data_IF_306713927016
#
_entry.id   IF_306713927016
#
_cell.length_a   1.000
_cell.length_b   1.000
_cell.length_c   1.000
_cell.angle_alpha   90.00
_cell.angle_beta   90.00
_cell.angle_gamma   90.00
#
_symmetry.space_group_name_H-M   'P 1'
#
loop_
_entity.id
_entity.type
_entity.pdbx_description
1 polymer ?
#
# COMPACT_ATOMS: atom_id res chain seq x y z
N UNK A 1 70.86 -41.40 34.87
CA UNK A 1 69.03 -41.86 35.31
C UNK A 1 68.55 -41.10 34.38
N UNK A 2 68.23 -41.24 33.11
CA UNK A 2 67.61 -40.38 32.02
C UNK A 2 68.10 -39.31 31.33
N UNK A 3 68.60 -39.56 30.27
CA UNK A 3 69.40 -38.42 29.18
C UNK A 3 68.43 -37.30 28.62
N UNK A 4 68.61 -36.65 28.92
CA UNK A 4 68.37 -34.99 27.93
C UNK A 4 68.15 -35.75 26.17
N UNK A 5 66.79 -35.24 25.27
CA UNK A 5 66.89 -34.92 24.38
C UNK A 5 65.79 -33.74 23.77
N UNK A 6 66.59 -32.69 22.72
CA UNK A 6 66.13 -31.81 21.82
C UNK A 6 64.89 -31.44 21.01
N UNK A 7 64.10 -30.28 21.34
CA UNK A 7 63.68 -29.72 20.44
C UNK A 7 62.45 -30.54 18.89
N UNK A 8 61.55 -29.88 19.25
CA UNK A 8 60.53 -29.30 17.69
C UNK A 8 59.57 -27.96 18.20
N UNK A 9 60.03 -27.08 17.29
CA UNK A 9 59.06 -26.11 17.36
C UNK A 9 57.63 -25.71 16.64
N UNK A 10 56.74 -26.05 17.02
CA UNK A 10 55.24 -25.97 16.37
C UNK A 10 55.62 -24.83 15.58
N UNK A 11 55.39 -24.35 13.89
CA UNK A 11 54.95 -23.71 13.05
C UNK A 11 54.33 -22.35 13.73
N UNK A 12 54.55 -21.41 13.26
CA UNK A 12 54.25 -20.28 13.03
C UNK A 12 53.55 -19.90 11.59
N UNK A 13 52.33 -19.93 11.37
CA UNK A 13 51.47 -19.77 10.89
C UNK A 13 51.08 -18.35 10.39
N UNK A 14 51.86 -17.75 10.16
CA UNK A 14 51.55 -16.01 9.09
C UNK A 14 50.24 -16.17 8.74
N UNK A 15 49.22 -15.76 9.48
CA UNK A 15 47.97 -15.10 8.32
C UNK A 15 48.49 -14.30 7.83
N UNK A 16 48.59 -14.19 6.52
CA UNK A 16 48.18 -13.46 5.66
C UNK A 16 47.02 -12.25 5.86
N UNK A 17 47.12 -11.09 5.74
CA UNK A 17 46.08 -9.80 5.93
C UNK A 17 44.91 -10.62 4.61
N UNK A 18 43.79 -11.84 5.21
CA UNK A 18 42.77 -11.61 3.88
C UNK A 18 42.62 -10.42 4.10
N UNK A 19 42.21 -9.59 3.20
CA UNK A 19 40.97 -8.75 2.84
C UNK A 19 39.93 -8.59 3.47
N UNK A 20 39.51 -7.82 4.51
CA UNK A 20 38.19 -7.62 4.77
C UNK A 20 37.02 -7.90 3.90
N UNK A 21 36.24 -8.87 4.55
CA UNK A 21 35.18 -8.87 2.32
C UNK A 21 34.61 -7.87 2.56
N UNK A 22 34.34 -7.25 1.66
CA UNK A 22 33.08 -5.67 1.24
C UNK A 22 31.90 -6.27 1.87
N UNK A 23 31.26 -5.52 2.83
CA UNK A 23 30.26 -6.14 3.13
C UNK A 23 29.25 -6.35 1.74
N UNK A 24 28.32 -7.63 1.96
CA UNK A 24 27.43 -7.63 0.80
C UNK A 24 26.79 -6.53 0.71
N UNK A 25 26.67 -6.06 -0.51
CA UNK A 25 25.88 -4.51 -0.54
C UNK A 25 24.19 -4.60 0.27
N UNK A 26 24.58 -4.12 1.04
CA UNK A 26 23.23 -3.88 1.90
C UNK A 26 21.70 -3.53 1.02
N UNK A 27 20.76 -4.79 1.19
CA UNK A 27 19.65 -4.68 0.31
C UNK A 27 19.10 -3.21 0.85
N UNK A 28 18.51 -2.78 -0.11
CA UNK A 28 17.65 -1.22 -0.39
C UNK A 28 17.16 -1.15 0.29
N UNK A 29 16.47 -0.54 1.62
CA UNK A 29 15.20 -0.18 1.81
C UNK A 29 13.90 0.89 1.26
N UNK A 30 12.80 0.34 0.93
CA UNK A 30 11.91 1.13 -0.19
C UNK A 30 10.45 1.27 1.02
N UNK A 31 9.87 2.51 0.80
CA UNK A 31 8.68 3.03 1.45
C UNK A 31 8.00 2.94 0.07
N UNK A 32 6.93 2.24 0.09
CA UNK A 32 5.53 2.01 -1.21
C UNK A 32 4.37 2.69 -0.55
N UNK A 33 3.40 3.91 -1.20
CA UNK A 33 2.37 4.06 -1.09
C UNK A 33 1.74 3.06 -2.14
N UNK A 34 0.61 2.25 -0.93
CA UNK A 34 0.14 1.70 -2.06
C UNK A 34 -1.33 1.14 -1.81
N UNK A 35 -2.14 0.87 -2.23
CA UNK A 35 -3.80 0.65 -2.27
C UNK A 35 -4.04 -0.97 -2.14
N UNK A 36 -4.79 -1.43 -3.23
CA UNK A 36 -5.57 -3.06 -2.83
C UNK A 36 -4.72 -3.77 -4.07
N UNK A 37 -5.13 -4.05 -4.61
CA UNK A 37 -4.72 -4.67 -6.02
C UNK A 37 -3.90 -4.50 -7.16
N UNK A 38 -3.50 -3.74 -7.83
CA UNK A 38 -2.98 -3.26 -8.43
C UNK A 38 -1.29 -4.06 -8.05
N UNK A 39 -0.71 -3.46 -6.71
CA UNK A 39 0.20 -3.85 -6.77
C UNK A 39 0.73 -4.93 -6.20
N UNK A 40 -0.55 -6.04 -6.76
CA UNK A 40 -0.31 -7.21 -5.61
C UNK A 40 0.90 -8.01 -6.66
N UNK A 41 0.51 -8.16 -7.73
CA UNK A 41 1.17 -8.60 -8.88
C UNK A 41 2.86 -8.60 -8.91
N UNK A 42 3.17 -7.60 -7.99
CA UNK A 42 4.98 -6.74 -8.12
C UNK A 42 5.36 -7.36 -7.11
N UNK A 43 4.84 -7.18 -5.65
CA UNK A 43 5.30 -7.52 -4.82
C UNK A 43 6.02 -9.07 -4.44
N UNK A 44 5.85 -9.91 -5.27
CA UNK A 44 6.51 -11.98 -5.16
C UNK A 44 8.09 -11.23 -5.98
N UNK A 45 7.76 -10.16 -6.93
CA UNK A 45 9.32 -10.33 -7.94
C UNK A 45 10.09 -9.25 -6.76
N UNK A 46 9.19 -7.83 -6.32
CA UNK A 46 9.85 -7.26 -5.17
C UNK A 46 10.54 -8.21 -4.29
N UNK A 47 10.21 -9.44 -3.48
CA UNK A 47 10.78 -9.70 -2.35
C UNK A 47 11.93 -10.44 -3.04
N UNK A 48 11.79 -10.65 -3.82
CA UNK A 48 12.97 -11.00 -4.61
C UNK A 48 14.28 -10.16 -4.77
N UNK A 49 14.24 -8.72 -4.52
CA UNK A 49 15.12 -8.01 -4.94
C UNK A 49 15.49 -7.50 -3.33
N UNK A 50 14.93 -7.10 -2.35
CA UNK A 50 14.55 -6.61 -1.32
C UNK A 50 13.66 -7.21 0.08
N UNK A 51 13.93 -7.29 0.96
CA UNK A 51 12.45 -8.16 2.15
C UNK A 51 12.30 -6.29 2.70
N UNK A 52 13.06 -5.14 2.91
CA UNK A 52 13.05 -3.93 3.25
C UNK A 52 12.44 -2.82 2.87
N UNK A 53 10.78 -3.61 2.81
CA UNK A 53 10.05 -2.63 2.22
C UNK A 53 8.76 -2.37 3.65
N UNK A 54 8.54 -0.88 3.60
CA UNK A 54 7.40 -0.28 4.36
C UNK A 54 6.23 -0.28 3.35
N UNK A 55 5.39 -1.42 3.45
CA UNK A 55 4.14 -1.09 2.65
C UNK A 55 2.99 -0.25 3.07
N UNK A 56 2.67 0.96 2.83
CA UNK A 56 1.78 2.46 3.49
C UNK A 56 0.99 1.98 2.89
N UNK A 57 -0.26 1.66 3.63
CA UNK A 57 -1.56 1.36 2.90
C UNK A 57 -2.88 2.28 3.76
N UNK A 58 -3.70 2.91 3.04
CA UNK A 58 -5.07 3.25 3.50
C UNK A 58 -6.30 2.24 4.22
N UNK A 59 -6.61 3.09 5.17
CA UNK A 59 -7.71 2.53 6.17
C UNK A 59 -9.40 3.24 6.21
N UNK A 60 -9.68 3.38 4.90
CA UNK A 60 -10.89 4.38 4.04
C UNK A 60 -11.39 3.19 3.38
N UNK A 61 -11.50 2.51 3.41
CA UNK A 61 -11.68 1.38 2.11
C UNK A 61 -13.25 0.77 2.84
N UNK A 62 -14.36 0.84 2.18
CA UNK A 62 -16.03 0.86 2.45
C UNK A 62 -16.52 -0.13 1.28
N UNK A 63 -15.68 -0.79 0.65
CA UNK A 63 -16.48 -2.09 -0.33
C UNK A 63 -16.43 -3.36 0.12
N UNK A 64 -17.14 -4.34 -0.54
CA UNK A 64 -17.13 -5.83 -0.46
C UNK A 64 -16.99 -6.19 1.25
N UNK A 65 -16.43 -7.36 1.47
CA UNK A 65 -16.55 -7.68 3.14
C UNK A 65 -16.35 -6.90 3.87
N UNK A 66 -15.46 -5.83 3.90
CA UNK A 66 -15.11 -5.10 4.74
C UNK A 66 -15.90 -3.60 4.93
N UNK A 67 -16.99 -3.47 4.16
CA UNK A 67 -18.11 -2.73 4.33
C UNK A 67 -18.92 -3.54 5.10
N UNK A 68 -18.93 -4.88 5.26
CA UNK A 68 -20.34 -5.42 6.15
C UNK A 68 -19.63 -5.49 7.67
N UNK A 69 -18.32 -5.71 8.25
CA UNK A 69 -17.42 -5.55 9.18
C UNK A 69 -17.33 -4.18 9.60
N UNK A 70 -17.24 -3.47 8.88
CA UNK A 70 -17.49 -1.91 9.43
C UNK A 70 -18.81 -1.60 9.98
N UNK A 71 -20.10 -2.04 9.46
CA UNK A 71 -21.25 -1.84 9.69
C UNK A 71 -21.72 -2.14 10.58
N UNK A 72 -21.31 -3.41 11.10
CA UNK A 72 -21.71 -4.17 12.01
C UNK A 72 -20.43 -4.33 13.27
N UNK A 73 -19.72 -3.88 13.12
CA UNK A 73 -18.70 -4.00 14.24
C UNK A 73 -17.83 -2.55 14.65
N UNK A 74 -18.01 -2.06 13.33
CA UNK A 74 -17.23 -0.46 13.34
C UNK A 74 -15.37 -1.15 13.32
N UNK A 75 -14.91 0.10 12.91
CA UNK A 75 -13.79 0.60 12.89
C UNK A 75 -13.14 0.45 11.72
N UNK A 76 -11.62 0.66 11.36
CA UNK A 76 -11.10 0.85 10.10
C UNK A 76 -11.19 -0.39 9.33
N UNK A 77 -10.77 0.04 7.48
CA UNK A 77 -10.83 -1.00 6.66
C UNK A 77 -10.08 -1.70 6.49
N UNK A 78 -9.60 -2.80 6.71
CA UNK A 78 -9.14 -3.90 7.22
C UNK A 78 -8.53 -4.74 5.71
N UNK A 79 -9.23 -4.54 4.78
CA UNK A 79 -9.10 -5.28 3.32
C UNK A 79 -8.04 -5.54 2.77
N UNK A 80 -7.14 -3.98 1.94
CA UNK A 80 -6.63 -3.82 1.38
C UNK A 80 -4.84 -4.63 2.33
N UNK A 81 -5.00 -4.23 4.02
CA UNK A 81 -4.32 -4.51 4.86
C UNK A 81 -3.79 -6.11 4.59
N UNK A 82 -4.96 -6.71 4.70
CA UNK A 82 -4.93 -8.40 4.63
C UNK A 82 -4.44 -8.90 3.22
N UNK A 83 -4.97 -7.60 2.45
CA UNK A 83 -4.53 -8.78 1.02
C UNK A 83 -2.84 -8.23 1.26
N UNK A 84 -2.04 -7.09 1.32
CA UNK A 84 -1.00 -7.13 1.52
C UNK A 84 -0.41 -8.04 2.28
N UNK A 85 -0.59 -8.27 3.67
CA UNK A 85 -0.10 -9.52 4.32
C UNK A 85 0.14 -10.86 3.71
N UNK A 86 -1.01 -10.97 3.13
CA UNK A 86 -1.46 -12.20 2.38
C UNK A 86 -0.34 -12.35 1.29
N UNK A 87 -0.61 -11.16 0.53
CA UNK A 87 0.63 -11.77 -0.54
C UNK A 87 1.90 -11.63 -0.12
N UNK A 88 2.47 -11.06 1.36
CA UNK A 88 3.95 -11.19 1.47
C UNK A 88 4.12 -12.61 2.41
N UNK A 89 2.67 -13.41 3.07
CA UNK A 89 3.42 -14.84 3.77
C UNK A 89 3.77 -15.82 2.97
N UNK A 90 4.15 -16.58 3.36
CA UNK A 90 4.95 -17.67 3.26
C UNK A 90 4.85 -18.72 2.66
N UNK A 91 5.35 -19.18 1.83
CA UNK A 91 4.94 -20.35 0.29
C UNK A 91 5.93 -21.74 0.80
N UNK A 92 6.85 -21.74 1.60
CA UNK A 92 7.63 -22.40 1.68
C UNK A 92 7.66 -24.40 2.15
N UNK A 93 6.56 -24.09 2.76
CA UNK A 93 6.10 -25.28 3.78
C UNK A 93 4.57 -25.74 3.61
N UNK A 94 4.00 -26.73 3.22
CA UNK A 94 2.86 -27.21 3.46
C UNK A 94 2.00 -26.16 4.30
N UNK A 95 2.80 -26.12 5.63
CA UNK A 95 1.37 -25.69 6.63
C UNK A 95 1.28 -24.16 6.32
N UNK A 96 2.29 -23.34 5.84
CA UNK A 96 2.29 -22.19 5.31
C UNK A 96 1.21 -21.69 4.24
N UNK A 97 1.26 -22.63 3.54
CA UNK A 97 0.71 -23.01 1.67
C UNK A 97 -0.73 -22.38 2.42
N UNK A 98 -1.20 -23.79 3.17
CA UNK A 98 -2.30 -23.98 3.89
C UNK A 98 -3.00 -22.90 4.85
N UNK A 99 -2.17 -22.70 5.90
CA UNK A 99 -2.57 -20.72 6.21
C UNK A 99 -2.84 -19.69 5.32
N UNK A 100 -2.26 -19.63 4.68
CA UNK A 100 -2.53 -18.19 3.36
C UNK A 100 -3.38 -18.92 2.82
N UNK A 101 -3.71 -20.25 2.44
CA UNK A 101 -4.75 -20.53 1.76
C UNK A 101 -6.00 -20.57 2.99
N UNK A 102 -6.57 -20.68 4.06
CA UNK A 102 -7.36 -20.72 5.09
C UNK A 102 -7.43 -18.99 5.31
N UNK A 103 -6.50 -18.00 5.00
CA UNK A 103 -6.96 -16.40 5.65
C UNK A 103 -7.18 -15.73 4.11
N UNK A 104 -6.85 -16.09 3.00
CA UNK A 104 -7.34 -15.93 1.85
C UNK A 104 -8.96 -16.33 1.05
N UNK A 105 -9.09 -17.11 1.78
CA UNK A 105 -10.38 -17.62 1.57
C UNK A 105 -11.48 -16.62 1.93
N UNK A 106 -12.42 -16.90 -0.02
CA UNK A 106 -13.62 -16.59 0.11
C UNK A 106 -14.56 -17.17 0.76
N UNK A 107 -15.86 -17.04 1.23
CA UNK A 107 -17.11 -17.75 1.45
C UNK A 107 -17.91 -17.38 -0.09
N UNK A 108 -18.65 -18.42 -0.19
CA UNK A 108 -19.67 -18.52 -1.50
C UNK A 108 -20.42 -17.26 -1.31
N UNK A 109 -20.89 -16.58 -3.02
CA UNK A 109 -21.59 -15.25 -2.87
C UNK A 109 -23.32 -15.83 -2.40
N UNK A 110 -23.76 -17.18 -2.62
CA UNK A 110 -24.94 -17.63 -2.29
C UNK A 110 -24.63 -17.78 -0.58
N UNK A 111 -25.98 -16.96 0.23
CA UNK A 111 -25.98 -16.64 1.54
C UNK A 111 -25.95 -18.00 2.47
N UNK A 112 -26.65 -18.90 1.86
CA UNK A 112 -27.01 -20.20 2.64
C UNK A 112 -25.71 -20.73 2.89
N UNK A 113 -25.28 -20.98 1.39
CA UNK A 113 -23.77 -21.29 1.44
C UNK A 113 -22.80 -21.17 2.49
N UNK A 114 -22.58 -19.84 1.87
CA UNK A 114 -21.79 -19.00 2.70
C UNK A 114 -21.78 -19.65 4.32
N UNK A 115 -23.31 -19.15 4.82
CA UNK A 115 -23.45 -20.01 6.06
C UNK A 115 -23.51 -20.73 6.18
N UNK A 116 -23.61 -21.91 5.63
CA UNK A 116 -22.76 -23.77 6.00
C UNK A 116 -21.75 -23.38 6.55
N UNK A 117 -21.10 -23.22 5.35
CA UNK A 117 -19.64 -22.79 5.25
C UNK A 117 -18.76 -22.12 6.75
N UNK A 118 -19.43 -21.19 7.44
CA UNK A 118 -18.93 -20.34 8.11
C UNK A 118 -19.38 -21.06 9.27
N UNK A 119 -20.30 -22.02 9.35
CA UNK A 119 -20.53 -22.54 10.81
C UNK A 119 -19.40 -23.84 10.79
N UNK A 120 -18.75 -24.07 9.89
CA UNK A 120 -17.93 -25.03 10.03
C UNK A 120 -16.49 -24.70 10.50
N UNK A 121 -16.35 -23.48 10.35
CA UNK A 121 -15.28 -22.65 11.10
C UNK A 121 -15.23 -21.63 12.17
N UNK A 122 -16.63 -21.48 12.33
CA UNK A 122 -16.68 -20.47 13.87
C UNK A 122 -16.32 -20.77 14.52
N UNK A 123 -15.62 -21.76 15.16
CA UNK A 123 -15.31 -22.53 16.59
C UNK A 123 -13.64 -21.68 16.17
N UNK A 124 -13.09 -21.60 15.02
CA UNK A 124 -11.92 -21.15 15.05
C UNK A 124 -11.52 -19.56 14.98
N UNK A 125 -12.58 -19.13 14.55
CA UNK A 125 -13.22 -17.43 14.80
C UNK A 125 -14.03 -17.26 16.03
N UNK A 126 -14.13 -17.80 17.14
CA UNK A 126 -14.95 -17.62 18.37
C UNK A 126 -15.67 -16.54 18.99
N UNK A 127 -14.07 -15.60 18.69
CA UNK A 127 -14.00 -14.37 19.34
C UNK A 127 -14.44 -13.48 18.81
N UNK A 128 -14.42 -13.45 16.78
CA UNK A 128 -15.27 -12.45 15.94
C UNK A 128 -16.60 -13.00 15.88
N UNK A 129 -16.93 -14.56 16.19
CA UNK A 129 -18.09 -14.93 16.10
C UNK A 129 -19.10 -14.53 17.67
N UNK A 130 -18.50 -14.22 18.74
CA UNK A 130 -19.22 -13.38 19.81
C UNK A 130 -19.36 -11.85 19.43
N UNK A 131 -18.53 -11.09 19.22
CA UNK A 131 -18.26 -9.70 18.71
C UNK A 131 -19.69 -9.63 17.50
N UNK A 132 -19.51 -10.46 16.89
CA UNK A 132 -21.08 -10.35 15.95
C UNK A 132 -22.29 -10.27 16.53
N UNK A 133 -22.66 -11.40 17.25
CA UNK A 133 -23.56 -11.66 17.99
C UNK A 133 -24.05 -10.91 19.21
N UNK A 134 -22.70 -9.91 19.81
CA UNK A 134 -23.74 -8.79 20.69
C UNK A 134 -24.20 -7.65 20.47
N UNK A 135 -24.10 -7.42 18.78
CA UNK A 135 -24.69 -6.84 18.03
C UNK A 135 -25.61 -7.10 17.51
N UNK A 136 -27.01 -7.48 18.00
CA UNK A 136 -28.11 -8.17 18.50
C UNK A 136 -28.77 -7.38 17.04
N UNK A 137 -29.06 -6.11 16.80
CA UNK A 137 -29.85 -5.03 15.96
C UNK A 137 -29.54 -5.62 14.93
N UNK A 138 -28.47 -5.96 14.43
CA UNK A 138 -28.18 -6.43 13.07
C UNK A 138 -27.81 -7.35 12.52
N UNK A 139 -28.19 -7.97 11.57
CA UNK A 139 -27.59 -9.44 10.73
C UNK A 139 -26.12 -9.50 10.64
N UNK A 140 -25.64 -10.42 10.63
CA UNK A 140 -24.26 -10.23 9.85
C UNK A 140 -24.40 -10.89 8.74
N UNK A 141 -23.82 -10.80 7.28
CA UNK A 141 -24.32 -11.47 5.97
C UNK A 141 -22.80 -12.06 5.63
N UNK A 142 -22.76 -13.43 5.99
CA UNK A 142 -21.06 -13.88 5.46
C UNK A 142 -21.20 -13.97 3.83
N UNK A 143 -21.99 -13.33 2.91
CA UNK A 143 -21.63 -13.66 1.71
C UNK A 143 -20.62 -13.19 0.80
N UNK A 144 -19.68 -14.20 0.40
CA UNK A 144 -18.46 -13.19 -0.06
C UNK A 144 -17.42 -12.48 0.79
N UNK A 145 -17.60 -12.94 2.02
CA UNK A 145 -16.51 -12.40 3.11
C UNK A 145 -15.37 -13.39 3.30
N UNK A 146 -14.61 -12.46 3.52
CA UNK A 146 -13.31 -13.13 3.63
C UNK A 146 -12.92 -13.62 5.28
N UNK A 147 -12.20 -15.22 4.93
CA UNK A 147 -12.41 -15.59 6.48
C UNK A 147 -11.19 -14.53 6.75
N UNK A 148 -9.87 -14.11 5.88
CA UNK A 148 -8.72 -13.30 6.47
C UNK A 148 -9.53 -12.24 7.62
N UNK A 149 -10.28 -11.18 6.94
CA UNK A 149 -10.71 -10.31 7.36
C UNK A 149 -11.55 -10.57 8.55
N UNK A 150 -12.46 -11.68 8.76
CA UNK A 150 -13.15 -11.98 10.02
C UNK A 150 -12.02 -12.22 10.87
N UNK A 151 -10.94 -13.28 10.87
CA UNK A 151 -9.84 -13.88 11.64
C UNK A 151 -8.96 -11.83 11.72
N UNK A 152 -8.69 -10.68 11.02
CA UNK A 152 -8.10 -9.76 11.15
C UNK A 152 -8.95 -8.99 12.08
N UNK A 153 -10.27 -8.82 11.76
CA UNK A 153 -11.30 -8.03 12.54
C UNK A 153 -11.03 -8.64 14.07
N UNK A 154 -11.34 -9.76 14.64
CA UNK A 154 -11.48 -10.51 15.48
C UNK A 154 -9.97 -9.78 16.09
N UNK A 155 -9.04 -10.09 15.38
CA UNK A 155 -7.56 -9.67 16.16
C UNK A 155 -7.31 -8.14 16.37
N UNK A 156 -7.98 -7.30 15.78
CA UNK A 156 -8.35 -6.18 16.38
C UNK A 156 -9.15 -5.58 17.13
N UNK A 157 -10.17 -6.12 16.98
CA UNK A 157 -11.11 -6.19 18.55
C UNK A 157 -10.29 -6.40 20.00
N UNK A 158 -10.05 -7.85 19.71
CA UNK A 158 -9.09 -8.12 20.74
C UNK A 158 -8.42 -7.30 21.10
N UNK A 159 -7.01 -7.04 20.63
CA UNK A 159 -5.88 -6.72 21.09
C UNK A 159 -6.48 -4.68 21.47
N UNK A 160 -7.86 -3.67 20.66
CA UNK A 160 -8.10 -2.91 20.69
C UNK A 160 -6.82 -1.98 20.03
N UNK A 161 -6.65 -2.46 19.14
CA UNK A 161 -5.03 -1.85 18.26
C UNK A 161 -4.58 -2.27 16.99
N UNK A 162 -5.49 -2.02 15.69
CA UNK A 162 -4.64 -1.86 14.46
C UNK A 162 -3.46 -2.53 14.00
N UNK A 163 -2.65 -2.22 14.84
CA UNK A 163 -0.92 -2.36 14.45
C UNK A 163 -0.86 -3.42 15.20
N UNK A 164 -1.22 -3.89 16.34
CA UNK A 164 -1.00 -5.15 16.86
C UNK A 164 -1.92 -6.38 16.08
N UNK A 165 -3.24 -5.92 15.47
CA UNK A 165 -3.84 -6.85 14.53
C UNK A 165 -2.78 -7.52 13.61
N UNK A 166 -2.51 -6.17 12.86
CA UNK A 166 -1.42 -6.60 11.73
C UNK A 166 -0.02 -7.14 12.19
N UNK A 167 0.63 -7.17 13.28
CA UNK A 167 1.33 -7.83 13.95
C UNK A 167 1.39 -8.89 13.93
N UNK A 168 -0.32 -9.55 14.55
CA UNK A 168 -0.71 -10.75 14.82
C UNK A 168 -0.28 -11.43 13.66
N UNK A 169 -0.85 -11.08 12.44
CA UNK A 169 -1.41 -11.36 11.26
C UNK A 169 0.37 -11.81 10.42
N UNK A 170 0.87 -10.69 10.29
CA UNK A 170 2.09 -11.45 10.01
C UNK A 170 3.16 -12.46 10.85
N UNK A 171 2.83 -12.50 12.06
CA UNK A 171 3.26 -13.18 12.73
C UNK A 171 2.76 -15.27 12.26
N UNK A 172 1.37 -15.00 12.35
CA UNK A 172 0.73 -16.31 11.53
C UNK A 172 1.19 -16.32 10.57
N UNK A 173 1.15 -15.50 9.58
CA UNK A 173 1.57 -15.63 8.00
C UNK A 173 2.67 -15.59 7.82
N UNK A 174 3.73 -15.76 8.38
CA UNK A 174 5.25 -15.77 8.88
C UNK A 174 5.80 -14.76 7.51
N UNK A 175 5.58 -13.73 7.74
CA UNK A 175 5.80 -12.60 6.48
C UNK A 175 7.38 -12.21 6.79
N UNK A 176 8.01 -11.75 6.32
CA UNK A 176 9.70 -11.70 6.39
C UNK A 176 9.94 -10.75 7.34
N UNK A 177 10.78 -10.43 8.45
CA UNK A 177 10.46 -9.39 9.38
C UNK A 177 10.86 -8.06 9.21
N UNK A 178 11.66 -7.83 8.00
CA UNK A 178 11.56 -6.65 7.51
C UNK A 178 10.87 -6.17 6.41
N UNK A 179 9.71 -6.99 6.23
CA UNK A 179 8.65 -6.61 5.89
C UNK A 179 7.55 -6.09 6.40
N UNK A 180 7.41 -4.22 6.01
CA UNK A 180 6.61 -4.00 7.25
C UNK A 180 5.14 -3.63 6.09
N UNK A 181 4.20 -4.37 6.63
CA UNK A 181 2.45 -3.73 6.17
C UNK A 181 2.03 -2.69 7.17
N UNK A 182 2.17 -1.21 6.93
CA UNK A 182 1.67 -0.16 7.92
C UNK A 182 0.31 0.54 7.48
N UNK A 183 -0.75 0.71 8.18
CA UNK A 183 -1.74 1.49 8.10
C UNK A 183 -0.91 2.36 8.22
N UNK A 184 -1.65 3.91 7.52
CA UNK A 184 -1.02 4.97 7.26
C UNK A 184 -1.82 6.14 8.23
N UNK A 185 -2.85 5.45 8.99
CA UNK A 185 -3.23 6.12 10.23
C UNK A 185 -3.89 4.38 10.99
N UNK A 186 -3.25 4.98 12.59
CA UNK A 186 -3.49 4.04 13.56
C UNK A 186 -4.68 4.22 14.15
N UNK A 187 -5.95 4.19 13.72
CA UNK A 187 -6.84 4.18 14.63
C UNK A 187 -7.59 2.84 14.58
N UNK A 188 -8.46 2.60 15.96
CA UNK A 188 -9.58 1.87 16.13
C UNK A 188 -10.98 1.78 15.49
N UNK A 189 -11.33 3.44 14.81
CA UNK A 189 -12.43 4.28 14.32
C UNK A 189 -12.53 3.85 13.05
N UNK A 190 -13.85 4.13 12.81
CA UNK A 190 -14.15 4.27 11.02
C UNK A 190 -13.97 5.56 10.70
N UNK A 191 -12.91 5.81 9.42
CA UNK A 191 -12.69 6.73 8.72
C UNK A 191 -13.50 6.91 7.33
N UNK A 192 -13.93 8.04 7.22
CA UNK A 192 -14.59 8.25 5.93
C UNK A 192 -13.98 8.95 4.47
N UNK A 193 -13.66 8.44 3.80
CA UNK A 193 -12.61 9.52 2.65
C UNK A 193 -14.14 10.38 2.06
N UNK A 194 -13.61 11.63 1.76
CA UNK A 194 -14.30 12.19 0.81
C UNK A 194 -13.35 12.72 -0.28
N UNK A 195 -14.14 13.40 -1.34
CA UNK A 195 -13.29 13.96 -2.31
C UNK A 195 -14.31 15.38 -2.81
N UNK A 196 -13.41 16.37 -3.31
CA UNK A 196 -14.18 17.55 -3.84
C UNK A 196 -14.05 17.90 -5.01
N UNK A 197 -15.06 17.73 -6.48
CA UNK A 197 -14.98 18.04 -7.55
C UNK A 197 -14.55 19.44 -7.58
N UNK A 198 -13.94 19.41 -8.79
CA UNK A 198 -13.76 21.07 -9.49
C UNK A 198 -15.03 21.76 -10.14
N UNK A 199 -15.95 20.98 -10.06
CA UNK A 199 -17.43 21.94 -9.95
C UNK A 199 -18.02 22.39 -8.57
N UNK A 200 -17.74 21.52 -7.71
CA UNK A 200 -17.52 21.47 -6.35
C UNK A 200 -18.57 20.89 -5.26
N UNK A 201 -18.57 19.84 -5.94
CA UNK A 201 -19.88 18.54 -5.52
C UNK A 201 -18.59 17.90 -5.08
N UNK A 202 -19.56 17.24 -3.99
CA UNK A 202 -19.11 16.58 -2.64
C UNK A 202 -19.06 15.39 -3.02
N UNK A 203 -18.10 14.02 -2.96
CA UNK A 203 -18.82 12.80 -2.57
C UNK A 203 -18.27 12.29 -1.68
N UNK A 204 -19.00 11.51 -1.11
CA UNK A 204 -18.56 10.99 0.39
C UNK A 204 -18.16 9.15 0.38
N UNK A 205 -16.89 8.68 0.47
CA UNK A 205 -16.87 7.07 0.24
C UNK A 205 -16.12 6.90 -0.70
N UNK A 206 -15.52 5.58 -0.39
CA UNK A 206 -14.58 5.45 -0.88
C UNK A 206 -14.63 4.71 -2.21
N UNK A 207 -15.43 3.79 -2.23
CA UNK A 207 -16.48 3.30 -3.37
C UNK A 207 -16.92 4.10 -4.40
N UNK A 208 -18.17 5.31 -3.81
CA UNK A 208 -18.65 5.89 -4.60
C UNK A 208 -17.89 6.89 -5.22
N UNK A 209 -16.65 7.29 -4.79
CA UNK A 209 -15.69 7.69 -5.94
C UNK A 209 -15.20 7.02 -6.84
N UNK A 210 -14.87 5.71 -6.75
CA UNK A 210 -13.89 4.94 -7.39
C UNK A 210 -14.76 3.84 -8.70
N UNK A 211 -15.84 3.17 -7.59
CA UNK A 211 -16.80 2.25 -8.21
C UNK A 211 -17.81 1.89 -7.45
N UNK A 212 -19.04 2.92 -7.77
CA UNK A 212 -20.08 2.90 -6.49
C UNK A 212 -20.93 1.65 -7.20
N UNK A 213 -21.47 1.06 -6.19
CA UNK A 213 -22.03 -0.46 -6.27
C UNK A 213 -23.44 -0.16 -6.54
N UNK A 214 -24.49 -1.07 -7.74
CA UNK A 214 -25.66 -0.71 -7.83
C UNK A 214 -26.16 -1.34 -6.45
N UNK A 215 -27.41 -1.08 -6.34
CA UNK A 215 -28.15 -1.34 -4.92
C UNK A 215 -28.15 -2.66 -4.25
N UNK A 216 -27.36 -3.39 -5.15
CA UNK A 216 -27.17 -5.32 -4.76
C UNK A 216 -25.70 -5.36 -4.52
N UNK A 217 -25.74 -6.57 -3.94
CA UNK A 217 -24.39 -7.10 -3.86
C UNK A 217 -23.54 -7.92 -4.83
N UNK A 218 -23.44 -6.79 -6.02
CA UNK A 218 -22.07 -7.76 -6.94
C UNK A 218 -21.02 -7.50 -6.18
N UNK A 219 -19.95 -8.70 -6.99
CA UNK A 219 -18.83 -8.62 -6.40
C UNK A 219 -18.47 -6.75 -7.13
N UNK A 220 -17.65 -6.54 -6.06
CA UNK A 220 -16.66 -5.03 -6.13
C UNK A 220 -15.84 -5.30 -7.25
N UNK A 221 -16.10 -4.83 -8.62
CA UNK A 221 -15.35 -4.96 -9.94
C UNK A 221 -14.46 -3.79 -9.58
N UNK A 222 -13.31 -3.75 -9.18
CA UNK A 222 -12.49 -2.58 -9.18
C UNK A 222 -11.80 -2.60 -10.40
N UNK A 223 -12.14 -3.02 -11.66
CA UNK A 223 -11.94 -3.10 -12.89
C UNK A 223 -12.61 -2.35 -13.75
N UNK A 224 -11.44 -1.87 -15.00
CA UNK A 224 -12.13 -0.96 -15.63
C UNK A 224 -13.67 -0.88 -16.34
N UNK A 225 -14.37 0.48 -16.76
CA UNK A 225 -15.47 1.13 -17.06
C UNK A 225 -16.53 1.09 -17.40
N UNK A 226 -17.60 -0.07 -16.24
CA UNK A 226 -18.88 -0.02 -15.90
C UNK A 226 -19.33 0.65 -15.89
N UNK A 227 -18.86 1.76 -14.98
CA UNK A 227 -19.26 3.31 -14.55
C UNK A 227 -19.00 4.16 -14.91
N UNK A 228 -20.13 5.45 -15.40
CA UNK A 228 -19.91 6.56 -16.03
C UNK A 228 -18.48 7.20 -15.11
N UNK A 229 -18.21 8.03 -16.01
CA UNK A 229 -17.46 9.47 -15.43
C UNK A 229 -17.67 10.10 -14.44
N UNK A 230 -17.28 10.41 -13.46
CA UNK A 230 -17.10 11.34 -12.50
C UNK A 230 -17.56 13.08 -13.57
N UNK A 231 -18.89 14.22 -12.88
CA UNK A 231 -19.16 15.19 -13.47
C UNK A 231 -18.27 16.18 -14.03
N UNK A 232 -17.23 15.99 -13.39
CA UNK A 232 -15.93 16.69 -13.29
C UNK A 232 -14.79 16.00 -12.50
N UNK A 233 -13.32 16.21 -12.90
CA UNK A 233 -12.33 16.10 -12.32
C UNK A 233 -12.36 16.73 -10.54
N UNK A 234 -11.52 15.34 -9.98
CA UNK A 234 -11.61 15.15 -8.80
C UNK A 234 -10.47 16.74 -8.28
N UNK A 235 -10.63 17.49 -7.28
CA UNK A 235 -9.81 18.65 -7.39
C UNK A 235 -8.86 18.25 -5.88
N UNK A 236 -9.33 17.28 -4.83
CA UNK A 236 -8.64 17.00 -3.83
C UNK A 236 -9.45 16.07 -2.85
N UNK A 237 -9.05 15.10 -2.35
CA UNK A 237 -9.38 14.38 -1.51
C UNK A 237 -9.10 14.37 0.00
N UNK A 238 -10.02 14.39 1.32
CA UNK A 238 -9.87 14.69 2.71
C UNK A 238 -10.54 13.16 3.15
N UNK A 239 -10.36 13.55 4.69
CA UNK A 239 -10.91 12.94 5.55
C UNK A 239 -12.10 13.34 6.21
N UNK A 240 -12.99 12.52 6.75
CA UNK A 240 -14.52 12.92 7.00
C UNK A 240 -14.70 11.80 8.54
N UNK A 241 -15.55 12.89 9.38
CA UNK A 241 -15.85 12.26 10.84
C UNK A 241 -17.33 11.07 10.30
N UNK A 242 -17.38 10.47 11.19
CA UNK A 242 -18.03 9.24 11.26
C UNK A 242 -19.46 9.77 11.54
N UNK A 243 -18.92 10.49 12.55
CA UNK A 243 -20.02 10.91 13.72
C UNK A 243 -20.68 12.68 12.98
N UNK A 244 -22.43 12.40 13.20
CA UNK A 244 -22.70 13.53 13.13
C UNK A 244 -23.96 12.97 12.56
N UNK A 245 -25.51 13.97 12.18
CA UNK A 245 -26.39 13.68 11.54
C UNK A 245 -26.65 14.97 10.42
N UNK A 246 -25.93 16.08 10.96
CA UNK A 246 -25.22 17.32 10.08
C UNK A 246 -24.20 17.83 10.22
N UNK A 247 -23.92 18.01 8.90
CA UNK A 247 -22.45 18.96 8.30
C UNK A 247 -21.41 18.00 8.03
N UNK A 248 -21.05 18.00 6.76
CA UNK A 248 -19.50 17.44 6.15
C UNK A 248 -17.91 17.89 6.86
N UNK A 249 -17.80 17.54 7.69
CA UNK A 249 -16.79 18.12 8.79
C UNK A 249 -15.48 17.46 8.18
N UNK A 250 -14.61 17.78 7.19
CA UNK A 250 -13.19 17.49 7.03
C UNK A 250 -12.73 17.33 8.38
N UNK A 251 -11.57 16.38 8.68
CA UNK A 251 -11.04 15.50 9.59
C UNK A 251 -9.39 15.51 9.26
N UNK A 252 -8.82 15.62 10.52
CA UNK A 252 -7.37 15.83 10.28
C UNK A 252 -6.91 14.36 11.24
N UNK A 253 -6.89 13.38 10.85
CA UNK A 253 -6.25 12.17 11.77
C UNK A 253 -4.67 12.33 11.77
N UNK A 254 -3.60 11.91 12.55
CA UNK A 254 -2.88 11.82 12.75
C UNK A 254 -2.09 10.63 11.65
N UNK A 255 -0.51 10.63 10.92
CA UNK A 255 -0.14 9.95 10.52
C UNK A 255 0.35 9.07 11.68
N UNK A 256 0.53 7.59 10.97
CA UNK A 256 1.17 6.64 11.66
C UNK A 256 2.29 7.06 11.75
N UNK A 257 3.01 7.40 13.33
CA UNK A 257 4.93 7.52 13.90
C UNK A 257 5.41 6.40 12.74
N UNK A 258 5.36 5.37 13.06
CA UNK A 258 5.89 4.36 12.09
C UNK A 258 5.98 4.47 10.63
N UNK A 259 4.72 4.98 10.13
CA UNK A 259 5.35 5.53 8.68
C UNK A 259 6.20 6.97 8.47
N UNK A 260 6.02 7.48 8.91
CA UNK A 260 6.99 9.06 9.34
C UNK A 260 8.33 8.44 9.84
N UNK A 261 8.43 7.37 10.47
CA UNK A 261 9.46 6.84 10.76
C UNK A 261 10.62 5.90 10.16
N UNK A 262 9.99 5.27 8.90
CA UNK A 262 10.52 5.22 8.05
C UNK A 262 10.65 5.80 6.96
N UNK A 263 9.44 6.67 6.86
CA UNK A 263 10.02 8.37 5.40
C UNK A 263 11.00 8.62 5.91
N UNK A 264 12.09 8.59 6.78
CA UNK A 264 12.80 9.59 7.43
C UNK A 264 14.60 9.20 6.77
N UNK A 265 13.86 7.16 6.72
CA UNK A 265 15.05 6.07 6.65
C UNK A 265 15.63 5.31 5.44
N UNK A 266 14.24 5.70 4.81
CA UNK A 266 14.46 4.25 3.41
C UNK A 266 15.19 5.41 2.17
N UNK A 267 15.75 3.83 1.23
CA UNK A 267 16.61 4.26 0.29
C UNK A 267 15.64 4.78 -1.06
N UNK A 268 14.55 4.89 -1.06
CA UNK A 268 13.72 4.91 -2.14
C UNK A 268 12.09 5.18 -1.56
N UNK A 269 11.32 6.02 -1.86
CA UNK A 269 9.64 6.47 -2.08
C UNK A 269 9.27 6.13 -3.35
N UNK A 270 8.38 5.17 -3.43
CA UNK A 270 7.68 4.46 -4.29
C UNK A 270 5.76 5.10 -3.95
N UNK A 271 5.55 6.11 -5.21
CA UNK A 271 3.94 5.64 -5.31
C UNK A 271 3.61 4.65 -6.32
N UNK A 272 3.02 3.49 -5.67
CA UNK A 272 2.76 2.43 -6.99
C UNK A 272 1.62 2.64 -7.73
N UNK A 273 1.60 1.83 -8.79
CA UNK A 273 0.25 1.98 -9.77
C UNK A 273 -1.26 1.83 -8.42
N UNK A 274 -2.46 1.86 -8.65
CA UNK A 274 -3.49 1.82 -8.33
C UNK A 274 -4.87 2.97 -9.00
N UNK A 275 -5.71 3.03 -7.45
CA UNK A 275 -6.47 4.24 -7.91
C UNK A 275 -6.00 5.39 -7.29
N UNK A 276 -5.56 6.36 -7.49
CA UNK A 276 -4.79 7.97 -7.38
C UNK A 276 -5.52 8.48 -6.41
N UNK A 277 -7.00 8.68 -6.16
CA UNK A 277 -7.54 9.77 -5.16
C UNK A 277 -7.64 8.56 -4.08
N UNK A 278 -8.40 7.38 -4.58
CA UNK A 278 -8.94 6.56 -3.50
C UNK A 278 -8.03 5.45 -2.83
N UNK A 279 -6.62 5.32 -3.38
CA UNK A 279 -5.50 4.52 -2.51
C UNK A 279 -4.47 5.39 -2.14
N UNK A 280 -3.54 6.07 -3.35
CA UNK A 280 -2.22 6.59 -2.77
C UNK A 280 -3.19 7.99 -2.64
N UNK A 281 -3.37 9.28 -2.82
CA UNK A 281 -3.15 9.96 -2.13
C UNK A 281 -4.42 10.13 -0.72
N UNK A 282 -4.94 9.05 -0.28
CA UNK A 282 -5.32 9.57 1.03
C UNK A 282 -4.54 9.07 2.08
N UNK A 283 -2.98 8.83 1.72
CA UNK A 283 -2.32 8.53 2.28
C UNK A 283 -1.40 9.74 2.77
N UNK A 284 -1.16 10.60 1.48
CA UNK A 284 -0.55 11.18 1.14
C UNK A 284 -0.95 12.89 1.51
N UNK A 285 -2.20 13.21 1.65
CA UNK A 285 -2.61 14.53 2.49
C UNK A 285 -2.54 14.18 3.85
N UNK A 286 -1.49 13.46 4.84
CA UNK A 286 -1.31 13.85 6.39
C UNK A 286 -0.48 14.39 6.44
N UNK A 287 -0.35 15.58 7.51
CA UNK A 287 0.81 16.40 8.08
C UNK A 287 1.53 15.33 8.12
N UNK A 288 2.82 15.92 8.01
CA UNK A 288 4.56 15.23 8.18
C UNK A 288 4.53 14.24 6.87
N UNK A 289 3.61 13.51 6.28
CA UNK A 289 4.09 12.84 5.27
C UNK A 289 5.14 13.57 3.78
N UNK A 290 4.27 15.14 3.22
CA UNK A 290 4.89 16.15 2.37
C UNK A 290 5.64 16.76 2.89
N UNK A 291 5.92 17.39 4.28
CA UNK A 291 7.47 17.62 4.88
C UNK A 291 8.51 16.72 4.74
N UNK A 292 8.23 15.22 5.21
CA UNK A 292 9.64 14.55 5.17
C UNK A 292 9.69 14.33 3.40
N UNK A 293 8.77 13.71 2.74
CA UNK A 293 9.37 13.50 1.75
C UNK A 293 9.92 14.58 1.05
N UNK A 294 9.65 15.81 0.84
CA UNK A 294 10.37 16.87 0.17
C UNK A 294 11.60 17.66 0.67
N UNK A 295 11.84 16.79 2.17
CA UNK A 295 13.89 16.67 2.85
C UNK A 295 14.52 15.51 2.42
N UNK A 296 13.71 14.74 1.53
CA UNK A 296 14.63 13.59 1.21
C UNK A 296 15.34 13.51 -0.10
N UNK A 297 16.37 13.09 -0.25
CA UNK A 297 17.70 13.41 -1.40
C UNK A 297 17.18 11.76 -2.06
N UNK A 298 16.12 11.10 -1.63
CA UNK A 298 15.92 9.64 -2.22
C UNK A 298 15.67 9.73 -3.27
N UNK A 299 15.88 8.80 -4.41
CA UNK A 299 14.80 8.29 -5.33
C UNK A 299 13.09 8.91 -4.80
N UNK A 300 12.40 9.06 -5.93
CA UNK A 300 11.53 8.86 -5.44
C UNK A 300 10.32 8.77 -6.70
N UNK A 301 9.54 7.77 -6.46
CA UNK A 301 9.67 7.25 -8.03
C UNK A 301 7.87 7.01 -8.02
N UNK A 302 7.42 7.46 -9.61
CA UNK A 302 6.12 7.42 -9.68
C UNK A 302 5.79 5.97 -10.54
N UNK A 303 4.86 5.00 -9.91
CA UNK A 303 4.46 3.66 -10.83
C UNK A 303 3.31 4.25 -11.60
N UNK A 304 3.60 5.08 -12.97
CA UNK A 304 1.78 5.12 -13.95
C UNK A 304 0.91 4.06 -13.95
N UNK A 305 0.14 4.43 -13.81
CA UNK A 305 -1.31 3.18 -14.32
C UNK A 305 -1.11 2.78 -15.77
N UNK A 306 -1.40 1.73 -15.95
CA UNK A 306 -0.98 1.35 -17.70
C UNK A 306 -2.41 1.73 -18.38
N UNK A 307 -3.76 1.41 -17.43
CA UNK A 307 -4.88 1.36 -17.87
C UNK A 307 -5.72 2.49 -17.44
N UNK A 308 -7.12 3.21 -18.37
CA UNK A 308 -8.06 4.11 -17.28
C UNK A 308 -8.94 3.53 -16.61
N UNK A 309 -9.35 4.48 -15.70
CA UNK A 309 -10.36 4.35 -14.06
C UNK A 309 -11.37 5.90 -14.33
N UNK A 310 -11.94 5.65 -13.67
CA UNK A 310 -13.18 6.36 -13.01
C UNK A 310 -12.58 7.90 -12.71
N UNK A 311 -11.94 7.79 -11.98
CA UNK A 311 -10.81 9.22 -11.26
C UNK A 311 -10.52 9.63 -11.79
N UNK A 312 -9.43 8.97 -12.72
CA UNK A 312 -8.45 9.79 -14.06
C UNK A 312 -8.49 10.28 -14.97
N UNK A 313 -10.17 10.00 -15.67
CA UNK A 313 -10.26 10.49 -16.28
C UNK A 313 -10.18 11.82 -17.27
N UNK A 314 -9.42 11.23 -18.50
CA UNK A 314 -8.53 12.77 -18.91
C UNK A 314 -7.28 13.22 -18.38
N UNK A 315 -6.77 12.77 -17.36
CA UNK A 315 -5.39 12.75 -17.17
C UNK A 315 -4.17 12.13 -18.37
N UNK A 316 -3.49 13.05 -17.93
CA UNK A 316 -1.97 12.87 -19.00
C UNK A 316 -0.95 12.43 -17.64
N UNK A 317 0.47 11.66 -17.79
CA UNK A 317 1.10 11.58 -16.75
C UNK A 317 1.63 13.09 -15.90
N UNK A 318 1.30 13.95 -16.85
CA UNK A 318 1.74 15.16 -15.48
C UNK A 318 0.59 15.37 -14.65
N UNK A 319 -0.42 14.84 -15.25
CA UNK A 319 -2.02 15.39 -13.99
C UNK A 319 -1.38 14.30 -12.72
N UNK A 320 -1.28 13.28 -13.08
CA UNK A 320 -0.42 12.30 -11.99
C UNK A 320 0.36 12.72 -10.75
N UNK A 321 1.35 13.78 -11.82
CA UNK A 321 2.29 14.30 -10.95
C UNK A 321 1.72 15.56 -9.83
N UNK A 322 1.29 16.32 -10.39
CA UNK A 322 0.56 17.44 -9.89
C UNK A 322 -0.81 17.12 -8.92
N UNK A 323 -1.33 16.13 -8.86
CA UNK A 323 -2.23 15.35 -7.96
C UNK A 323 -1.41 14.69 -6.72
N UNK A 324 -0.86 14.18 -6.92
CA UNK A 324 0.33 13.45 -5.70
C UNK A 324 0.85 15.11 -5.13
N UNK A 325 1.46 15.99 -5.97
CA UNK A 325 1.61 17.15 -5.29
C UNK A 325 0.95 18.23 -4.52
N UNK A 326 -0.13 17.99 -4.86
CA UNK A 326 -1.73 18.68 -4.47
C UNK A 326 -1.68 18.07 -3.14
N UNK A 327 -2.14 16.54 -3.23
CA UNK A 327 -1.85 16.25 -2.21
C UNK A 327 -1.21 16.09 -0.92
N UNK A 328 0.05 16.08 -1.36
CA UNK A 328 1.52 16.44 -0.45
C UNK A 328 1.33 17.82 0.38
N UNK A 329 1.11 18.38 -0.98
CA UNK A 329 1.15 20.38 -0.52
C UNK A 329 0.02 20.66 0.65
N UNK A 330 -1.32 19.31 0.38
CA UNK A 330 -2.35 20.20 0.69
C UNK A 330 -3.35 21.23 0.39
N UNK A 331 -2.25 21.81 -0.93
CA UNK A 331 -2.55 22.72 -1.80
C UNK A 331 -4.71 23.45 -2.02
N UNK A 332 -5.61 22.17 -0.96
CA UNK A 332 -6.81 22.66 -1.91
C UNK A 332 -7.79 22.58 -0.14
N UNK A 333 -6.21 22.30 0.72
CA UNK A 333 -6.89 21.95 2.14
C UNK A 333 -6.72 23.43 3.07
N UNK A 334 -6.53 23.00 4.33
CA UNK A 334 -6.31 23.99 5.48
C UNK A 334 -5.53 24.97 5.50
N UNK A 335 -5.48 25.96 5.07
CA UNK A 335 -4.45 27.25 4.75
C UNK A 335 -3.13 27.43 5.44
N UNK A 336 -3.35 26.82 7.28
CA UNK A 336 -2.67 26.88 7.51
C UNK A 336 -1.38 25.27 7.43
N UNK A 337 -2.00 24.65 7.44
CA UNK A 337 -1.02 23.41 7.17
C UNK A 337 -0.12 23.21 5.58
N UNK A 338 -1.18 24.06 4.49
CA UNK A 338 -0.68 23.66 3.38
C UNK A 338 1.27 23.98 3.21
N UNK A 339 1.71 23.63 1.98
CA UNK A 339 3.01 23.44 1.87
C UNK A 339 3.02 24.03 -0.15
N UNK A 340 4.21 24.65 -0.34
CA UNK A 340 4.62 25.14 -1.47
C UNK A 340 6.06 24.33 -2.31
N UNK A 341 6.08 23.16 -1.90
CA UNK A 341 6.99 22.31 -2.69
C UNK A 341 7.22 22.22 -3.81
N UNK A 342 7.78 22.20 -4.84
CA UNK A 342 7.64 22.10 -6.59
C UNK A 342 7.66 20.26 -6.38
N UNK A 343 6.70 20.40 -7.56
CA UNK A 343 6.61 18.36 -7.55
C UNK A 343 7.80 17.58 -8.04
N UNK A 344 8.71 17.96 -8.47
CA UNK A 344 10.56 17.67 -8.20
C UNK A 344 10.71 17.06 -6.95
N UNK A 345 10.56 17.80 -6.48
CA UNK A 345 11.00 17.22 -4.75
C UNK A 345 10.14 16.37 -4.38
N UNK A 346 9.23 15.92 -4.55
CA UNK A 346 7.77 14.92 -4.35
C UNK A 346 8.38 13.46 -5.66
N UNK A 347 8.29 14.02 -6.38
CA UNK A 347 8.71 12.72 -7.27
C UNK A 347 9.62 13.37 -8.47
N UNK A 348 10.75 12.49 -8.96
CA UNK A 348 12.29 12.21 -9.72
C UNK A 348 11.83 11.81 -11.14
N UNK A 349 11.48 10.75 -10.71
CA UNK A 349 11.05 9.71 -11.64
C UNK A 349 9.63 9.04 -12.03
N UNK A 350 9.56 8.78 -13.16
CA UNK A 350 8.08 8.14 -13.23
C UNK A 350 8.43 6.91 -14.31
N UNK A 351 8.11 5.71 -13.78
CA UNK A 351 7.82 4.49 -14.43
C UNK A 351 6.59 4.41 -15.35
N UNK A 352 6.86 4.35 -16.78
CA UNK A 352 5.52 4.33 -17.42
C UNK A 352 5.27 2.73 -18.23
N UNK A 353 4.43 1.90 -18.08
CA UNK A 353 4.22 0.73 -18.69
C UNK A 353 4.07 0.69 -19.92
N UNK A 354 4.69 0.42 -21.16
CA UNK A 354 4.24 0.22 -22.20
C UNK A 354 3.22 -0.23 -23.39
N UNK A 355 2.84 0.78 -23.70
CA UNK A 355 1.78 0.38 -24.55
C UNK A 355 0.51 1.08 -23.67
N UNK A 356 0.65 1.44 -22.08
CA UNK A 356 -0.23 2.19 -21.29
C UNK A 356 -1.16 3.19 -22.26
N UNK A 357 -2.58 3.59 -21.87
CA UNK A 357 -3.61 4.31 -22.07
C UNK A 357 -3.36 5.79 -21.53
N UNK A 358 -2.78 6.15 -20.71
CA UNK A 358 -2.39 7.41 -20.18
C UNK A 358 -1.21 8.05 -20.89
N UNK A 359 -1.92 9.18 -21.44
CA UNK A 359 -0.46 10.06 -22.56
C UNK A 359 0.43 10.62 -21.94
N UNK A 360 1.63 10.51 -22.23
CA UNK A 360 2.84 10.84 -21.52
C UNK A 360 2.93 12.53 -22.48
N UNK A 361 3.22 13.57 -21.72
CA UNK A 361 3.00 14.63 -21.51
C UNK A 361 4.19 15.41 -21.42
N UNK A 362 5.71 14.66 -21.79
CA UNK A 362 6.57 15.02 -21.68
C UNK A 362 7.03 16.43 -21.51
N UNK A 363 6.73 17.68 -22.47
CA UNK A 363 6.94 19.22 -22.01
C UNK A 363 6.31 19.51 -20.71
N UNK A 364 5.24 18.81 -20.27
CA UNK A 364 4.82 19.08 -19.27
C UNK A 364 5.27 18.85 -18.01
N UNK A 365 5.72 17.15 -18.22
CA UNK A 365 6.75 16.89 -17.06
C UNK A 365 8.04 16.97 -16.76
N UNK A 366 8.33 17.81 -18.08
CA UNK A 366 10.12 18.73 -18.33
C UNK A 366 9.80 20.02 -17.26
N UNK A 367 8.62 20.48 -17.49
CA UNK A 367 8.18 22.07 -16.79
C UNK A 367 7.91 21.73 -15.31
N UNK A 368 7.34 20.49 -15.03
CA UNK A 368 7.48 19.87 -13.25
C UNK A 368 8.79 19.62 -12.58
N UNK A 369 9.73 20.08 -13.44
CA UNK A 369 11.41 19.23 -12.86
C UNK A 369 11.28 17.72 -13.27
N UNK A 370 10.42 16.88 -13.78
CA UNK A 370 10.43 15.32 -14.18
C UNK A 370 11.17 15.05 -15.47
N UNK A 371 12.39 15.08 -15.49
CA UNK A 371 13.25 14.18 -16.67
C UNK A 371 13.31 12.92 -16.78
N UNK A 372 13.69 12.55 -15.75
CA UNK A 372 13.38 10.83 -15.78
C UNK A 372 12.02 10.35 -16.08
N UNK A 373 11.63 10.28 -17.05
CA UNK A 373 10.38 9.53 -17.42
C UNK A 373 11.32 8.15 -18.23
N UNK A 374 10.94 6.57 -17.76
CA UNK A 374 11.34 5.20 -18.24
C UNK A 374 10.47 4.57 -18.42
N UNK A 375 10.28 4.38 -19.77
CA UNK A 375 9.39 3.33 -20.53
C UNK A 375 9.80 1.50 -20.25
N UNK A 376 9.01 0.99 -19.30
CA UNK A 376 9.06 -0.49 -18.69
C UNK A 376 8.12 -1.12 -19.16
N UNK A 377 8.87 -2.64 -19.75
CA UNK A 377 7.77 -3.34 -20.59
C UNK A 377 6.68 -3.86 -19.42
N UNK A 378 5.62 -4.72 -20.17
CA UNK A 378 4.24 -4.28 -19.41
C UNK A 378 3.69 -5.63 -20.25
N UNK A 379 2.61 -6.20 -19.41
CA UNK A 379 1.55 -7.36 -19.56
C UNK A 379 0.50 -6.94 -19.38
N UNK A 380 -0.44 -7.39 -20.82
CA UNK A 380 -2.15 -7.35 -20.62
C UNK A 380 -2.75 -8.16 -19.85
N UNK A 381 -3.09 -7.78 -18.84
CA UNK A 381 -4.19 -8.69 -17.70
C UNK A 381 -5.66 -8.26 -18.16
N UNK A 382 -6.24 -9.64 -18.45
CA UNK A 382 -7.51 -9.86 -18.55
C UNK A 382 -8.51 -8.94 -18.36
N UNK A 383 -8.47 -8.53 -16.58
CA UNK A 383 -8.87 -7.85 -15.87
C UNK A 383 -8.39 -6.61 -15.49
N UNK A 384 -7.40 -6.04 -15.35
CA UNK A 384 -6.66 -4.81 -15.17
C UNK A 384 -6.04 -4.22 -16.21
N UNK A 385 -6.28 -5.10 -17.67
CA UNK A 385 -5.60 -3.76 -18.68
C UNK A 385 -4.40 -4.45 -19.02
N UNK A 386 -3.65 -3.06 -19.52
CA UNK A 386 -2.18 -2.72 -19.19
C UNK A 386 -1.57 -2.57 -17.68
N UNK A 387 -0.66 -3.59 -17.31
CA UNK A 387 0.07 -3.29 -16.05
C UNK A 387 1.67 -3.57 -16.45
N UNK A 388 2.57 -3.21 -15.60
CA UNK A 388 3.91 -3.07 -15.79
C UNK A 388 4.47 -5.05 -15.54
N UNK A 389 5.10 -5.50 -16.60
CA UNK A 389 5.81 -6.52 -16.63
C UNK A 389 6.81 -6.47 -14.61
N UNK A 390 6.12 -7.97 -13.80
CA UNK A 390 6.96 -7.26 -12.36
C UNK A 390 8.55 -7.68 -12.37
N UNK A 391 9.59 -8.23 -13.58
CA UNK A 391 10.38 -8.49 -13.35
C UNK A 391 11.38 -7.29 -14.17
N UNK A 392 10.94 -6.90 -15.20
CA UNK A 392 11.11 -5.66 -16.06
C UNK A 392 10.56 -4.29 -15.08
N UNK A 393 10.12 -3.93 -14.51
CA UNK A 393 9.44 -3.21 -13.28
C UNK A 393 10.84 -3.47 -12.06
N UNK A 394 11.12 -4.20 -11.66
CA UNK A 394 11.66 -4.34 -10.54
C UNK A 394 13.11 -4.37 -10.77
N UNK A 395 13.53 -4.04 -12.03
CA UNK A 395 14.77 -3.97 -12.35
C UNK A 395 15.07 -2.61 -12.78
N UNK A 396 13.90 -1.85 -13.10
CA UNK A 396 13.99 -0.42 -13.79
C UNK A 396 14.26 0.56 -12.47
N UNK A 397 13.57 -0.29 -11.02
CA UNK A 397 13.68 0.42 -9.84
C UNK A 397 14.73 0.32 -9.31
N UNK A 398 15.52 -1.13 -9.86
CA UNK A 398 17.10 -1.23 -9.45
C UNK A 398 18.10 -0.13 -9.87
N UNK A 399 18.21 -0.28 -11.44
CA UNK A 399 18.65 1.12 -11.92
C UNK A 399 18.57 2.39 -11.46
N UNK A 400 17.08 2.65 -11.05
CA UNK A 400 17.09 3.78 -10.97
C UNK A 400 17.78 4.09 -9.58
N UNK A 401 17.60 3.15 -8.14
CA UNK A 401 18.08 3.25 -7.19
C UNK A 401 19.88 3.49 -7.43
N UNK A 402 20.26 2.36 -7.89
CA UNK A 402 21.94 2.61 -8.26
C UNK A 402 22.11 3.96 -9.01
N UNK A 403 21.77 4.24 -9.57
CA UNK A 403 22.15 5.64 -10.54
C UNK A 403 22.05 6.83 -9.28
N UNK A 404 21.25 6.68 -8.22
CA UNK A 404 21.02 8.35 -7.12
C UNK A 404 22.08 7.67 -6.38
N UNK A 405 22.59 6.12 -6.31
CA UNK A 405 22.99 5.68 -4.99
C UNK A 405 25.07 6.48 -5.56
N UNK A 406 25.12 6.58 -6.65
CA UNK A 406 26.51 6.67 -7.72
C UNK A 406 26.57 7.98 -8.04
N UNK A 407 25.88 8.36 -7.71
CA UNK A 407 24.95 10.50 -8.28
C UNK A 407 25.90 11.00 -6.51
N UNK A 408 25.14 10.10 -5.38
CA UNK A 408 25.71 11.12 -4.14
C UNK A 408 27.07 10.88 -3.92
N UNK A 409 27.62 9.77 -4.07
CA UNK A 409 29.01 9.76 -4.09
C UNK A 409 30.06 10.43 -4.43
N UNK A 410 29.75 10.95 -6.06
CA UNK A 410 29.90 11.55 -6.71
C UNK A 410 30.31 13.35 -6.11
N UNK A 411 28.87 13.35 -5.76
CA UNK A 411 29.05 14.97 -5.05
C UNK A 411 29.71 15.10 -3.59
N UNK A 412 30.12 14.08 -3.38
CA UNK A 412 30.81 14.08 -1.77
C UNK A 412 32.37 14.47 -2.13
N UNK A 413 33.26 14.22 -3.36
CA UNK A 413 34.34 14.32 -3.72
C UNK A 413 34.75 15.83 -3.89
#
# INVERSE_FOLDING_TARGET
>A
MSTLRSQNPKHFRCYSFSSIPNPSPVMPSLLVFSGGTAFNGVVEELKNFTTRVAHVLPVSDDGGSTAEIVRVLGGPAVGDIRSRCLRLADKSSSEAVAVRRLLGHRLPLDSRQAKSEWETIRAFLVYFQNQILRRSDESFCFSNGSIGNFFFAGARTFFQSLDAAIFLFSRVSDIPSESLVLPVISTNDRLTLGCELWDGTIIRGQNEISHPTKEYMEPVNKESSSFPALPSRIKRVFYMSSEGQNLLHEVFPAANPSVLDQLRNVDCVVYAMGSLFTSICPSLVLIGVGEIISSRSCPKVLLLNGTRDRETSGFSASCFVTAITDALNRTYGNPHNCLANLPSQYINTVLVPKGGEIPIDVQRLAAQGIFNVIVVDSIHDPKAGVVFDPKSLIQALVDVIGRYTSTNLTAVV
#
